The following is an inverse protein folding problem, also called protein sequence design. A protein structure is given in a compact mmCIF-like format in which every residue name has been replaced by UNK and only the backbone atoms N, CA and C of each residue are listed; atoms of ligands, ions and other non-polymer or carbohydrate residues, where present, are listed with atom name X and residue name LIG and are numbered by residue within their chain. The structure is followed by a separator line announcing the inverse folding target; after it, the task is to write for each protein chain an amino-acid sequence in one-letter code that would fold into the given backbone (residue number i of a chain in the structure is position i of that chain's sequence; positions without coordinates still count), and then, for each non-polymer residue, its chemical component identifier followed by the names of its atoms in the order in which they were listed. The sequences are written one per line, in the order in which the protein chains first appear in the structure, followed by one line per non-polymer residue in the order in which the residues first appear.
data_IF_378513056624
#
_entry.id   IF_378513056624
#
_cell.length_a   1.000
_cell.length_b   1.000
_cell.length_c   1.000
_cell.angle_alpha   90.00
_cell.angle_beta   90.00
_cell.angle_gamma   90.00
#
_symmetry.space_group_name_H-M   'P 1'
#
loop_
_entity.id
_entity.type
_entity.pdbx_description
1 polymer ?
#
# COMPACT_ATOMS: atom_id res chain seq x y z
N UNK A 1 88.61 -6.61 -43.08
CA UNK A 1 87.15 -6.12 -42.19
C UNK A 1 85.83 -7.11 -42.47
N UNK A 2 85.82 -8.07 -42.37
CA UNK A 2 84.61 -8.83 -42.11
C UNK A 2 84.16 -9.79 -41.18
N UNK A 3 85.00 -9.75 -40.32
CA UNK A 3 84.88 -9.92 -38.76
C UNK A 3 83.80 -9.18 -37.90
N UNK A 4 83.61 -7.89 -38.17
CA UNK A 4 82.54 -6.76 -37.30
C UNK A 4 81.52 -7.39 -37.99
N UNK A 5 80.97 -7.48 -39.64
CA UNK A 5 79.97 -7.45 -40.32
C UNK A 5 78.62 -9.09 -39.61
N UNK A 6 79.63 -9.91 -39.86
CA UNK A 6 79.17 -11.17 -39.21
C UNK A 6 78.23 -10.73 -37.48
N UNK A 7 79.06 -9.98 -36.72
CA UNK A 7 78.85 -9.68 -34.96
C UNK A 7 77.39 -9.10 -35.70
N UNK A 8 77.46 -7.58 -36.40
CA UNK A 8 76.69 -6.91 -36.15
C UNK A 8 75.74 -7.53 -36.79
N UNK A 9 75.52 -8.79 -37.37
CA UNK A 9 74.49 -9.12 -38.19
C UNK A 9 73.67 -10.20 -37.19
N UNK A 10 74.30 -10.62 -36.19
CA UNK A 10 74.56 -12.09 -34.83
C UNK A 10 73.30 -10.44 -34.07
N UNK A 11 73.87 -9.49 -33.94
CA UNK A 11 73.31 -8.87 -32.65
C UNK A 11 72.12 -7.91 -33.34
N UNK A 12 72.20 -8.07 -34.79
CA UNK A 12 70.04 -7.37 -35.45
C UNK A 12 69.55 -8.73 -35.03
N UNK A 13 69.86 -9.50 -35.40
CA UNK A 13 69.02 -10.70 -35.54
C UNK A 13 68.75 -11.02 -33.54
N UNK A 14 69.58 -10.74 -32.87
CA UNK A 14 69.01 -10.83 -31.39
C UNK A 14 68.07 -10.03 -31.31
N UNK A 15 68.17 -8.59 -31.19
CA UNK A 15 68.02 -7.68 -31.06
C UNK A 15 65.95 -7.43 -31.55
N UNK A 16 66.27 -8.32 -32.54
CA UNK A 16 64.96 -8.72 -33.28
C UNK A 16 63.65 -9.94 -32.83
N UNK A 17 64.53 -11.27 -31.98
CA UNK A 17 64.17 -11.97 -31.69
C UNK A 17 63.38 -11.75 -30.31
N UNK A 18 64.35 -11.21 -29.42
CA UNK A 18 63.68 -10.40 -27.86
C UNK A 18 62.75 -9.17 -28.23
N UNK A 19 62.90 -8.12 -29.34
CA UNK A 19 61.80 -7.66 -29.50
C UNK A 19 60.70 -8.27 -30.00
N UNK A 20 60.32 -9.06 -30.99
CA UNK A 20 59.11 -10.12 -30.81
C UNK A 20 58.62 -10.85 -30.00
N UNK A 21 59.54 -11.57 -28.64
CA UNK A 21 59.44 -12.02 -27.46
C UNK A 21 58.91 -10.85 -26.74
N UNK A 22 59.16 -9.86 -26.47
CA UNK A 22 58.88 -8.91 -25.48
C UNK A 22 57.16 -8.43 -25.86
N UNK A 23 57.31 -8.44 -27.46
CA UNK A 23 55.83 -7.74 -27.95
C UNK A 23 54.69 -9.27 -27.67
N UNK A 24 55.38 -10.32 -27.83
CA UNK A 24 54.15 -11.37 -27.38
C UNK A 24 54.01 -11.49 -25.99
N UNK A 25 54.62 -11.32 -25.15
CA UNK A 25 54.69 -11.21 -23.45
C UNK A 25 53.70 -10.29 -22.99
N UNK A 26 54.08 -9.03 -23.78
CA UNK A 26 52.75 -7.95 -23.13
C UNK A 26 51.22 -8.01 -24.33
N UNK A 27 51.60 -9.21 -25.07
CA UNK A 27 49.89 -9.54 -25.68
C UNK A 27 49.32 -10.77 -25.24
N UNK A 28 49.99 -11.07 -24.40
CA UNK A 28 49.45 -12.08 -23.29
C UNK A 28 49.21 -12.10 -21.55
N UNK A 29 49.91 -10.64 -21.42
CA UNK A 29 49.44 -10.20 -20.29
C UNK A 29 48.08 -9.18 -20.54
N UNK A 30 47.08 -9.73 -20.94
CA UNK A 30 45.63 -9.19 -21.11
C UNK A 30 45.31 -7.84 -20.25
N UNK A 31 45.01 -6.97 -21.32
CA UNK A 31 44.51 -5.88 -20.69
C UNK A 31 43.32 -6.69 -19.72
N UNK A 32 42.95 -6.11 -18.39
CA UNK A 32 41.67 -6.56 -17.91
C UNK A 32 40.70 -6.03 -18.61
N UNK A 33 39.78 -6.95 -19.03
CA UNK A 33 38.63 -6.68 -19.78
C UNK A 33 37.68 -5.61 -18.95
N UNK A 34 37.57 -4.21 -18.95
CA UNK A 34 36.58 -3.58 -18.32
C UNK A 34 35.45 -4.18 -18.82
N UNK A 35 34.85 -5.09 -18.22
CA UNK A 35 33.51 -5.59 -17.83
C UNK A 35 32.43 -4.26 -17.78
N UNK A 36 31.98 -3.58 -19.32
CA UNK A 36 30.97 -3.18 -19.45
C UNK A 36 29.69 -3.89 -18.68
N UNK A 37 29.65 -3.67 -17.00
CA UNK A 37 28.28 -3.85 -16.93
C UNK A 37 27.19 -3.05 -17.75
N UNK A 38 26.31 -3.79 -18.48
CA UNK A 38 24.97 -3.62 -18.77
C UNK A 38 24.17 -2.52 -17.92
N UNK A 39 24.70 -1.09 -18.27
CA UNK A 39 23.57 -0.33 -17.26
C UNK A 39 22.00 -0.60 -17.44
N UNK A 40 20.77 -1.17 -16.53
CA UNK A 40 19.60 -0.85 -16.68
C UNK A 40 19.06 0.23 -16.86
N UNK A 41 19.93 1.70 -17.36
CA UNK A 41 19.41 2.94 -17.39
C UNK A 41 18.81 3.00 -18.96
N UNK A 42 18.76 2.06 -19.29
CA UNK A 42 17.48 1.80 -20.48
C UNK A 42 15.98 1.30 -19.95
N UNK A 43 15.91 1.22 -18.83
CA UNK A 43 14.18 1.73 -17.93
C UNK A 43 14.22 3.06 -17.84
N UNK A 44 14.21 4.52 -18.88
CA UNK A 44 13.74 4.72 -19.23
C UNK A 44 12.56 4.88 -19.00
N UNK A 45 11.57 4.23 -18.45
CA UNK A 45 9.86 4.88 -18.62
C UNK A 45 10.11 6.25 -18.14
N UNK A 46 9.18 7.18 -18.83
CA UNK A 46 9.12 8.46 -18.50
C UNK A 46 8.39 8.13 -17.49
N UNK A 47 8.80 8.88 -16.44
CA UNK A 47 8.10 8.76 -15.05
C UNK A 47 6.77 9.76 -15.21
N UNK A 48 5.89 9.44 -15.94
CA UNK A 48 4.43 9.96 -16.06
C UNK A 48 3.63 9.68 -14.64
N UNK A 49 3.71 10.59 -13.76
CA UNK A 49 2.96 10.74 -12.93
C UNK A 49 1.46 10.19 -13.04
N UNK A 50 1.29 10.02 -13.85
CA UNK A 50 -0.30 9.39 -14.20
C UNK A 50 -0.39 8.06 -13.47
N UNK A 51 0.97 6.94 -13.51
CA UNK A 51 0.84 5.99 -13.21
C UNK A 51 0.85 5.83 -11.57
N UNK A 52 1.95 6.60 -11.15
CA UNK A 52 1.87 6.76 -9.78
C UNK A 52 0.70 7.22 -8.81
N UNK A 53 -0.49 8.01 -9.67
CA UNK A 53 -1.32 8.10 -9.42
C UNK A 53 -2.24 6.93 -8.97
N UNK A 54 -2.64 6.05 -10.66
CA UNK A 54 -3.69 5.21 -10.07
C UNK A 54 -3.18 4.13 -9.14
N UNK A 55 -1.79 3.32 -9.26
CA UNK A 55 -1.08 2.62 -7.64
C UNK A 55 -1.53 3.42 -6.35
N UNK A 56 -1.35 4.56 -6.09
CA UNK A 56 -1.59 5.18 -5.03
C UNK A 56 -3.16 5.31 -4.47
N UNK A 57 -3.97 4.88 -5.36
CA UNK A 57 -5.29 4.29 -5.35
C UNK A 57 -5.92 3.41 -5.17
N UNK A 58 -4.83 1.98 -5.09
CA UNK A 58 -4.87 0.86 -4.46
C UNK A 58 -4.18 0.55 -2.98
N UNK A 59 -3.35 1.40 -2.81
CA UNK A 59 -2.36 1.37 -1.22
C UNK A 59 -3.06 2.49 -0.80
N UNK A 60 -4.52 2.92 -0.59
CA UNK A 60 -5.00 3.39 0.42
C UNK A 60 -5.31 3.03 2.16
N UNK A 61 -5.26 3.47 3.20
CA UNK A 61 -5.84 2.64 4.21
C UNK A 61 -7.37 2.95 4.23
N UNK A 62 -7.76 1.37 4.60
CA UNK A 62 -9.02 1.36 4.12
C UNK A 62 -9.69 1.82 5.39
N UNK A 63 -9.41 2.46 6.10
CA UNK A 63 -10.12 3.58 7.42
C UNK A 63 -10.35 4.54 6.67
N UNK A 64 -9.41 5.42 6.40
CA UNK A 64 -9.13 6.44 6.06
C UNK A 64 -10.13 6.63 4.62
N UNK A 65 -10.29 5.87 3.91
CA UNK A 65 -11.23 5.70 2.32
C UNK A 65 -12.66 5.48 2.73
N UNK A 66 -12.97 5.17 3.91
CA UNK A 66 -14.33 4.85 4.13
C UNK A 66 -14.75 5.61 5.71
N UNK A 67 -14.27 6.47 6.02
CA UNK A 67 -14.30 7.50 7.42
C UNK A 67 -15.42 8.41 6.96
N UNK A 68 -15.67 9.07 5.75
CA UNK A 68 -16.95 9.73 5.96
C UNK A 68 -17.82 9.05 5.77
N UNK A 69 -17.95 8.15 5.01
CA UNK A 69 -19.03 6.82 5.27
C UNK A 69 -19.58 6.42 6.01
N UNK A 70 -18.44 6.33 7.28
CA UNK A 70 -19.22 5.51 8.22
C UNK A 70 -19.33 6.28 9.18
N UNK A 71 -18.64 7.71 8.91
CA UNK A 71 -18.32 8.87 10.17
C UNK A 71 -18.73 10.29 10.09
N UNK A 72 -19.40 10.09 8.46
CA UNK A 72 -20.01 11.66 7.97
C UNK A 72 -21.31 11.97 8.68
N UNK A 73 -22.46 12.69 8.48
CA UNK A 73 -23.19 13.27 8.92
C UNK A 73 -24.16 12.37 9.61
N UNK A 74 -24.10 11.40 9.61
CA UNK A 74 -25.57 10.12 9.69
C UNK A 74 -24.41 9.44 10.71
N UNK A 75 -25.34 8.49 11.74
CA UNK A 75 -24.84 7.34 12.20
C UNK A 75 -25.27 5.99 11.19
N UNK A 76 -24.21 5.36 10.94
CA UNK A 76 -24.29 4.51 9.85
C UNK A 76 -24.45 3.33 11.17
N UNK A 77 -26.00 2.57 10.95
CA UNK A 77 -26.02 1.22 11.14
C UNK A 77 -25.19 0.14 11.48
N UNK A 78 -24.67 0.16 10.04
CA UNK A 78 -23.91 -1.15 10.09
C UNK A 78 -22.30 -1.09 10.86
N UNK A 79 -21.99 0.43 10.96
CA UNK A 79 -20.34 0.33 10.98
C UNK A 79 -20.13 1.25 12.47
N UNK A 80 -20.93 2.19 12.73
CA UNK A 80 -20.42 2.99 13.46
C UNK A 80 -20.69 2.76 14.88
N UNK A 81 -19.56 2.96 16.09
CA UNK A 81 -19.46 2.65 17.65
C UNK A 81 -20.83 3.14 18.26
N UNK A 82 -20.94 2.32 19.42
CA UNK A 82 -22.27 2.67 20.21
C UNK A 82 -22.35 3.61 20.62
N UNK A 83 -20.93 4.73 21.32
CA UNK A 83 -21.16 5.76 21.73
C UNK A 83 -21.62 6.94 20.42
N UNK A 84 -21.89 6.79 19.28
CA UNK A 84 -22.24 8.04 18.33
C UNK A 84 -24.14 7.73 18.81
N UNK A 85 -24.45 6.86 19.40
CA UNK A 85 -26.08 7.08 19.74
C UNK A 85 -25.67 7.82 21.23
N UNK A 86 -25.15 8.13 21.59
CA UNK A 86 -25.14 9.20 22.56
C UNK A 86 -25.88 10.53 22.79
N UNK A 87 -25.43 11.02 21.06
CA UNK A 87 -25.73 12.37 20.45
C UNK A 87 -27.17 12.22 20.65
N UNK A 88 -27.76 11.08 20.12
CA UNK A 88 -29.61 11.65 20.62
C UNK A 88 -30.38 10.52 21.54
N UNK A 89 -30.74 11.75 22.05
CA UNK A 89 -31.42 11.15 23.28
C UNK A 89 -32.33 10.05 23.51
N UNK A 90 -32.59 9.22 24.45
CA UNK A 90 -33.28 8.39 24.08
C UNK A 90 -32.66 6.54 23.49
N UNK A 91 -31.48 6.63 22.17
CA UNK A 91 -31.02 5.98 21.86
C UNK A 91 -30.08 5.18 22.96
N UNK A 92 -29.27 5.95 23.59
CA UNK A 92 -28.36 5.03 24.31
C UNK A 92 -28.14 5.15 25.63
N UNK A 93 -28.37 3.63 26.72
CA UNK A 93 -27.89 2.58 25.66
C UNK A 93 -28.23 1.49 25.57
N UNK A 94 -29.55 1.47 26.14
CA UNK A 94 -31.00 0.24 25.38
C UNK A 94 -31.02 -0.07 23.80
N UNK A 95 -31.37 0.55 23.30
CA UNK A 95 -31.44 1.06 21.90
C UNK A 95 -30.48 0.71 21.05
N UNK A 96 -28.97 1.41 21.21
CA UNK A 96 -28.23 1.50 20.76
C UNK A 96 -27.69 0.02 21.25
N UNK A 97 -27.70 -0.74 21.98
CA UNK A 97 -27.43 -2.13 22.15
C UNK A 97 -28.10 -3.19 21.02
N UNK A 98 -29.55 -3.13 21.15
CA UNK A 98 -30.24 -3.37 20.03
C UNK A 98 -29.91 -3.48 18.76
N UNK A 99 -29.99 -2.10 18.65
CA UNK A 99 -29.27 -1.98 16.89
C UNK A 99 -27.96 -2.73 17.16
N UNK A 100 -26.76 -2.42 17.68
CA UNK A 100 -25.48 -3.27 17.20
C UNK A 100 -25.91 -5.12 16.96
N UNK A 101 -26.11 -5.17 18.27
CA UNK A 101 -26.61 -6.75 18.07
C UNK A 101 -27.38 -7.79 17.02
N UNK A 102 -28.39 -6.97 16.49
CA UNK A 102 -29.65 -7.08 15.61
C UNK A 102 -28.76 -6.60 13.91
N UNK A 103 -27.74 -6.07 13.58
CA UNK A 103 -26.85 -5.19 12.71
C UNK A 103 -26.30 -7.28 11.91
N UNK A 104 -26.39 -6.92 10.24
CA UNK A 104 -26.30 -5.85 9.96
C UNK A 104 -27.74 -5.45 9.23
N UNK A 105 -28.49 -4.66 8.95
CA UNK A 105 -29.44 -4.02 7.87
C UNK A 105 -29.60 -3.79 6.74
N UNK A 106 -30.43 -3.60 5.52
CA UNK A 106 -30.45 -3.29 4.07
C UNK A 106 -30.94 -2.01 4.24
N UNK A 107 -32.18 -1.50 4.42
CA UNK A 107 -32.64 -0.38 4.93
C UNK A 107 -32.42 0.47 6.36
N UNK A 108 -33.08 1.57 6.43
CA UNK A 108 -32.88 2.51 7.51
C UNK A 108 -33.83 1.64 8.53
N UNK A 109 -35.29 1.77 7.82
CA UNK A 109 -36.57 1.21 8.55
C UNK A 109 -36.32 0.09 8.89
N UNK A 110 -35.59 -1.20 8.61
CA UNK A 110 -35.39 -2.50 9.05
C UNK A 110 -35.29 -2.40 10.59
N UNK A 111 -34.12 -1.57 11.08
CA UNK A 111 -34.43 -0.64 12.68
C UNK A 111 -35.54 -0.92 13.50
N UNK A 112 -36.62 -0.95 12.47
CA UNK A 112 -38.16 -0.95 13.39
C UNK A 112 -38.63 -2.25 13.73
N UNK A 113 -37.78 -3.28 12.70
CA UNK A 113 -38.13 -4.84 12.83
C UNK A 113 -37.39 -5.49 14.13
N UNK A 114 -36.61 -5.10 14.66
CA UNK A 114 -35.71 -5.60 15.56
C UNK A 114 -36.89 -6.35 16.77
N UNK A 115 -36.35 -7.74 17.11
CA UNK A 115 -37.18 -8.54 17.94
C UNK A 115 -37.70 -7.66 19.19
N UNK A 116 -38.90 -7.97 20.01
CA UNK A 116 -38.69 -6.97 21.47
C UNK A 116 -38.95 -5.82 22.02
N UNK A 117 -39.03 -4.51 20.61
CA UNK A 117 -39.21 -3.05 20.50
C UNK A 117 -40.17 -3.18 21.45
N UNK A 118 -41.06 -2.60 22.55
CA UNK A 118 -41.66 -1.61 22.81
C UNK A 118 -42.39 -0.70 22.37
N UNK A 119 -43.63 -0.22 22.22
CA UNK A 119 -43.87 0.97 21.35
C UNK A 119 -43.70 2.40 21.52
N UNK A 120 -43.05 2.45 22.71
CA UNK A 120 -41.77 3.85 22.92
C UNK A 120 -40.62 3.71 22.51
N UNK A 121 -40.44 2.51 22.03
CA UNK A 121 -38.73 2.56 21.67
C UNK A 121 -39.05 2.36 20.29
N UNK A 122 -40.03 1.96 19.51
CA UNK A 122 -40.61 1.99 18.10
C UNK A 122 -40.41 3.49 17.98
N UNK A 123 -41.00 4.35 18.61
CA UNK A 123 -41.63 6.39 18.32
C UNK A 123 -40.27 6.59 18.79
N UNK A 124 -39.25 6.38 19.15
CA UNK A 124 -37.65 6.91 19.46
C UNK A 124 -37.14 6.47 17.91
N UNK A 125 -37.27 5.25 17.59
CA UNK A 125 -36.52 5.06 15.97
C UNK A 125 -36.82 6.05 15.34
N UNK A 126 -38.67 5.57 15.22
CA UNK A 126 -39.05 6.60 14.11
C UNK A 126 -38.81 8.15 14.08
N UNK A 127 -38.78 8.70 15.40
CA UNK A 127 -38.25 9.79 15.17
C UNK A 127 -37.12 10.40 14.89
N UNK A 128 -35.66 9.50 14.31
CA UNK A 128 -34.28 9.72 14.31
C UNK A 128 -33.84 8.74 12.99
N UNK A 129 -34.73 8.50 12.54
CA UNK A 129 -34.69 7.61 11.00
C UNK A 129 -33.57 8.44 10.41
N UNK A 130 -33.90 10.06 10.31
CA UNK A 130 -33.33 11.06 9.39
C UNK A 130 -31.84 11.04 9.64
N UNK A 131 -31.38 10.83 10.77
CA UNK A 131 -30.17 10.62 11.42
C UNK A 131 -29.02 9.61 11.05
N UNK A 132 -30.00 8.38 10.78
CA UNK A 132 -29.67 6.98 10.33
C UNK A 132 -29.10 7.22 8.66
N UNK A 133 -27.83 6.12 8.31
CA UNK A 133 -28.05 5.61 7.11
C UNK A 133 -27.36 3.75 7.48
N UNK A 134 -27.78 3.67 6.33
CA UNK A 134 -27.08 2.08 5.98
C UNK A 134 -26.12 1.88 5.22
N UNK A 135 -24.28 1.57 5.29
CA UNK A 135 -23.97 1.38 3.94
C UNK A 135 -23.62 -0.17 4.05
N UNK A 136 -22.46 -0.55 3.39
CA UNK A 136 -22.02 -2.14 3.07
C UNK A 136 -21.35 -1.82 4.59
N UNK A 137 -21.28 -3.31 5.13
CA UNK A 137 -20.33 -3.83 6.30
C UNK A 137 -18.82 -3.41 6.26
N UNK A 138 -18.08 -2.98 7.01
CA UNK A 138 -16.91 -2.93 7.17
C UNK A 138 -16.03 -3.39 7.83
N UNK A 139 -15.26 -4.13 7.56
CA UNK A 139 -14.40 -5.15 8.45
C UNK A 139 -13.53 -4.18 9.22
N UNK A 140 -12.65 -2.94 8.93
CA UNK A 140 -12.02 -2.23 9.45
C UNK A 140 -12.69 -1.39 10.55
N UNK A 141 -14.00 -1.42 10.94
CA UNK A 141 -14.88 -0.73 11.86
C UNK A 141 -15.46 -1.73 12.45
N UNK A 142 -15.46 -2.92 12.70
CA UNK A 142 -16.64 -3.75 13.05
C UNK A 142 -15.63 -5.32 13.40
N UNK A 143 -14.46 -5.17 13.14
CA UNK A 143 -14.07 -6.41 13.92
C UNK A 143 -13.65 -6.06 15.10
N UNK A 144 -13.21 -7.39 15.91
CA UNK A 144 -12.24 -7.02 17.15
C UNK A 144 -13.55 -5.98 18.56
N UNK A 145 -14.88 -6.59 18.03
CA UNK A 145 -15.78 -5.55 18.85
C UNK A 145 -15.66 -4.09 18.90
N UNK A 146 -15.07 -3.48 17.89
CA UNK A 146 -14.68 -2.14 17.78
C UNK A 146 -15.85 -1.42 17.93
N UNK A 147 -16.85 -2.04 16.93
CA UNK A 147 -18.61 -1.67 17.43
C UNK A 147 -19.09 -1.28 19.02
N UNK A 148 -18.21 -1.96 20.13
CA UNK A 148 -18.96 -1.76 21.77
C UNK A 148 -17.45 -0.77 21.88
N UNK A 149 -16.29 -0.86 21.33
CA UNK A 149 -15.29 -0.67 22.21
C UNK A 149 -14.25 -0.06 21.25
N UNK A 150 -14.39 1.22 20.60
CA UNK A 150 -13.00 1.06 19.24
C UNK A 150 -11.85 2.05 20.33
N UNK A 151 -11.42 1.84 21.84
CA UNK A 151 -10.33 2.29 22.16
C UNK A 151 -10.17 3.77 22.49
N UNK A 152 -11.38 4.83 22.31
CA UNK A 152 -11.57 5.93 22.25
C UNK A 152 -12.00 6.23 23.34
N UNK A 153 -11.42 7.09 24.46
CA UNK A 153 -11.93 7.34 25.78
C UNK A 153 -11.30 9.08 26.00
N UNK A 154 -11.31 9.27 26.92
CA UNK A 154 -11.33 10.71 27.60
C UNK A 154 -10.22 10.94 28.95
#
# INVERSE_FOLDING_TARGET
MERGGKIVKKLVRLLTVFSFLLVGCLAWLGTPQIAQASNLNSFALRSVSVLAVEQSISLRNPADAKLADVYGDKIDLNNTNVRAFQKYPGLYPTLAGKIIKNAPYKEVEDVLKIQGLSERQKQILQANLDHFKVTEVEPVYTEGFDRFNNGIYR
#
